data_IF_078177973947
#
_entry.id   IF_078177973947
#
_cell.length_a   1.000
_cell.length_b   1.000
_cell.length_c   1.000
_cell.angle_alpha   90.00
_cell.angle_beta   90.00
_cell.angle_gamma   90.00
#
_symmetry.space_group_name_H-M   'P 1'
#
loop_
_entity.id
_entity.type
_entity.pdbx_description
1 polymer ?
#
# COMPACT_ATOMS: atom_id res chain seq x y z
N UNK A 1 -9.11 23.07 -2.35
CA UNK A 1 -10.09 23.81 -1.05
C UNK A 1 -9.72 23.48 0.45
N UNK A 2 -9.03 23.92 1.23
CA UNK A 2 -8.77 23.55 2.92
C UNK A 2 -10.21 22.92 2.87
N UNK A 3 -10.24 21.96 3.12
CA UNK A 3 -11.73 21.73 4.44
C UNK A 3 -11.76 22.44 5.62
N UNK A 4 -12.87 23.00 6.06
CA UNK A 4 -13.13 23.60 7.02
C UNK A 4 -13.63 22.82 8.42
N UNK A 5 -12.74 22.59 8.91
CA UNK A 5 -12.90 21.88 10.32
C UNK A 5 -13.75 22.29 10.91
N UNK A 6 -14.92 21.47 11.64
CA UNK A 6 -16.16 21.64 12.37
C UNK A 6 -16.22 22.60 13.37
N UNK A 7 -16.24 23.93 14.06
CA UNK A 7 -16.07 23.74 15.30
C UNK A 7 -16.39 22.56 16.28
N UNK A 8 -15.52 22.31 17.06
CA UNK A 8 -15.74 21.31 18.72
C UNK A 8 -14.79 20.42 17.99
N UNK A 9 -13.64 20.93 17.62
CA UNK A 9 -12.74 19.22 17.16
C UNK A 9 -11.46 19.63 18.15
N UNK A 10 -10.98 18.88 18.80
CA UNK A 10 -9.76 18.42 19.65
C UNK A 10 -8.51 19.60 19.03
N UNK A 11 -8.40 19.99 17.81
CA UNK A 11 -7.51 20.69 16.95
C UNK A 11 -7.72 21.94 17.38
N UNK A 12 -9.13 22.48 17.42
CA UNK A 12 -8.98 23.98 17.57
C UNK A 12 -8.65 24.60 18.90
N UNK A 13 -7.85 23.51 19.92
CA UNK A 13 -7.02 24.02 21.21
C UNK A 13 -5.45 24.54 20.29
N UNK A 14 -5.31 24.13 19.15
CA UNK A 14 -4.01 24.26 18.70
C UNK A 14 -3.77 25.27 18.69
N UNK A 15 -4.87 26.07 18.53
CA UNK A 15 -4.37 27.42 17.59
C UNK A 15 -4.14 28.74 18.23
N UNK A 16 -2.81 29.59 17.55
CA UNK A 16 -2.35 30.54 17.95
C UNK A 16 -3.11 31.89 18.36
N UNK A 17 -3.16 32.98 18.78
CA UNK A 17 -3.34 34.13 19.55
C UNK A 17 -4.30 34.62 18.41
N UNK A 18 -3.98 34.54 17.14
CA UNK A 18 -4.51 34.91 15.87
C UNK A 18 -5.47 33.74 14.98
N UNK A 19 -6.04 33.19 15.65
CA UNK A 19 -7.25 31.93 15.02
C UNK A 19 -5.99 31.16 13.66
N UNK A 20 -4.93 30.97 13.73
CA UNK A 20 -4.09 30.01 12.88
C UNK A 20 -3.55 29.10 14.20
N UNK A 21 -3.90 27.60 12.86
CA UNK A 21 -3.29 26.88 13.48
C UNK A 21 -1.53 27.00 13.85
N UNK A 22 -1.07 26.54 15.19
CA UNK A 22 0.57 26.48 15.40
C UNK A 22 0.66 25.45 14.54
N UNK A 23 0.56 24.09 14.44
CA UNK A 23 0.55 23.48 13.89
C UNK A 23 -0.35 22.45 12.80
N UNK A 24 -0.17 21.92 11.38
CA UNK A 24 -1.15 21.96 10.90
C UNK A 24 -2.01 20.61 11.47
N UNK A 25 -3.38 20.55 11.05
CA UNK A 25 -4.40 19.07 11.64
C UNK A 25 -3.77 18.15 10.59
N UNK A 26 -3.15 18.38 9.65
CA UNK A 26 -2.81 17.21 8.64
C UNK A 26 -1.88 17.53 7.84
N UNK A 27 -0.72 16.47 7.04
CA UNK A 27 0.32 16.47 6.30
C UNK A 27 1.19 15.84 7.56
N UNK A 28 2.70 15.91 6.70
CA UNK A 28 3.70 15.82 7.58
C UNK A 28 4.28 17.19 8.54
N UNK A 29 4.80 16.51 9.70
CA UNK A 29 5.27 17.51 10.34
C UNK A 29 6.98 17.92 10.59
N UNK A 30 7.00 18.41 9.42
CA UNK A 30 8.47 18.41 8.84
C UNK A 30 9.80 18.86 9.88
N UNK A 31 10.84 18.53 10.21
CA UNK A 31 11.78 19.75 10.91
C UNK A 31 11.65 20.92 11.03
N UNK A 32 11.59 21.67 10.20
CA UNK A 32 11.45 23.11 9.55
C UNK A 32 9.44 24.11 10.39
N UNK A 33 8.48 23.07 9.79
CA UNK A 33 7.59 23.26 10.43
C UNK A 33 7.54 22.97 11.99
N UNK A 34 7.94 22.38 12.85
CA UNK A 34 8.31 22.23 14.32
C UNK A 34 8.99 22.98 14.68
N UNK A 35 10.06 23.43 14.34
CA UNK A 35 11.11 24.64 14.66
C UNK A 35 10.53 25.92 14.94
N UNK A 36 9.42 26.40 13.59
CA UNK A 36 8.81 27.68 13.66
C UNK A 36 7.41 27.62 14.79
N UNK A 37 7.19 26.51 14.92
CA UNK A 37 6.13 26.35 15.92
C UNK A 37 6.73 26.76 16.99
N UNK A 38 8.01 26.09 17.47
CA UNK A 38 8.95 26.21 18.94
C UNK A 38 9.12 27.80 18.78
N UNK A 39 9.88 27.97 17.91
CA UNK A 39 10.49 29.66 17.53
C UNK A 39 9.32 30.83 18.35
N UNK A 40 8.36 30.66 17.32
CA UNK A 40 6.85 31.14 17.63
C UNK A 40 6.38 31.37 19.04
N UNK A 41 6.64 30.37 19.89
CA UNK A 41 6.70 30.26 21.01
C UNK A 41 7.50 31.01 22.26
N UNK A 42 9.07 30.84 22.01
CA UNK A 42 10.14 30.93 23.06
C UNK A 42 10.19 32.31 22.68
N UNK A 43 10.37 32.94 21.09
CA UNK A 43 10.40 34.43 20.68
C UNK A 43 9.72 35.55 21.61
N UNK A 44 8.76 35.02 22.53
CA UNK A 44 7.83 35.55 23.21
C UNK A 44 8.79 35.79 24.80
N UNK A 45 9.07 35.22 24.65
CA UNK A 45 10.23 35.35 26.59
C UNK A 45 11.63 35.38 26.23
N UNK A 46 11.76 35.17 24.92
CA UNK A 46 13.56 35.09 24.45
C UNK A 46 13.70 35.41 23.21
N UNK A 47 14.17 36.18 22.44
CA UNK A 47 14.47 37.00 21.42
C UNK A 47 15.83 36.87 21.11
N UNK A 48 16.65 36.18 20.63
CA UNK A 48 18.31 35.79 19.65
C UNK A 48 18.16 35.94 18.52
N UNK A 49 19.66 36.63 17.89
CA UNK A 49 19.60 36.46 16.87
C UNK A 49 19.75 35.21 15.99
N UNK A 50 20.55 34.37 16.87
CA UNK A 50 20.29 32.84 16.08
C UNK A 50 19.44 32.18 15.92
N UNK A 51 18.05 32.71 16.66
CA UNK A 51 16.96 32.37 16.24
C UNK A 51 15.96 32.49 15.35
N UNK A 52 16.19 33.92 15.03
CA UNK A 52 16.30 34.70 14.12
C UNK A 52 16.69 34.70 12.37
N UNK A 53 18.46 34.46 12.67
CA UNK A 53 19.05 33.48 11.16
C UNK A 53 18.61 32.64 10.59
N UNK A 54 18.34 31.60 11.96
CA UNK A 54 17.64 29.90 11.37
C UNK A 54 16.47 30.28 10.96
N UNK A 55 15.63 30.98 11.46
CA UNK A 55 14.18 31.00 10.70
C UNK A 55 14.30 32.14 9.33
N UNK A 56 15.29 32.93 9.50
CA UNK A 56 15.62 33.48 7.66
C UNK A 56 16.03 32.26 6.54
N UNK A 57 16.96 31.64 7.11
CA UNK A 57 17.21 30.15 6.53
C UNK A 57 16.52 29.57 5.97
N UNK A 58 15.73 29.22 7.30
CA UNK A 58 14.69 28.19 6.92
C UNK A 58 13.53 28.61 5.69
N UNK A 59 13.32 30.12 6.02
CA UNK A 59 12.15 30.73 4.67
C UNK A 59 13.17 30.73 3.52
N UNK A 60 14.47 31.19 3.32
CA UNK A 60 14.98 30.97 2.22
C UNK A 60 15.14 30.01 1.30
N UNK A 61 15.25 28.76 1.63
CA UNK A 61 15.69 27.51 1.40
C UNK A 61 14.29 26.94 1.04
N UNK A 62 12.97 27.02 1.63
CA UNK A 62 11.81 26.83 1.48
C UNK A 62 11.43 27.51 0.46
N UNK A 63 11.38 29.02 -0.32
CA UNK A 63 11.19 29.47 -1.00
C UNK A 63 12.31 28.83 -2.74
N UNK A 64 13.57 28.30 -2.38
CA UNK A 64 14.11 28.00 -3.08
C UNK A 64 13.62 26.66 -3.70
N UNK A 65 12.95 26.07 -3.05
CA UNK A 65 12.28 24.84 -2.68
C UNK A 65 11.01 24.51 -3.64
N UNK A 66 10.15 25.63 -3.76
CA UNK A 66 9.17 26.32 -4.09
C UNK A 66 9.65 26.59 -5.37
N UNK A 67 10.28 26.83 -5.83
CA UNK A 67 10.67 27.52 -7.44
C UNK A 67 10.09 26.21 -8.68
N UNK A 68 9.57 25.83 -9.03
CA UNK A 68 9.46 24.79 -10.82
C UNK A 68 10.98 25.00 -10.74
N UNK A 69 11.64 23.84 -10.14
CA UNK A 69 12.68 23.35 -11.41
C UNK A 69 12.74 22.46 -12.49
N UNK A 70 11.19 21.85 -12.80
CA UNK A 70 11.12 21.06 -13.98
C UNK A 70 9.72 21.26 -14.78
N UNK A 71 9.63 21.60 -15.84
CA UNK A 71 8.40 21.75 -16.63
C UNK A 71 7.60 21.08 -16.79
N UNK A 72 8.36 19.57 -16.27
CA UNK A 72 6.94 18.22 -16.30
C UNK A 72 7.70 17.36 -15.28
N UNK A 73 6.88 16.67 -14.67
CA UNK A 73 7.04 15.76 -13.75
C UNK A 73 6.67 14.31 -14.03
N UNK A 74 7.42 13.07 -13.89
CA UNK A 74 7.17 11.71 -13.98
C UNK A 74 6.07 11.31 -13.29
N UNK A 75 5.31 10.85 -13.48
CA UNK A 75 4.53 9.54 -12.82
C UNK A 75 5.08 8.30 -12.60
N UNK A 76 5.18 7.98 -11.30
CA UNK A 76 5.87 7.01 -10.67
C UNK A 76 5.28 5.48 -11.92
N UNK A 77 6.28 4.97 -12.20
CA UNK A 77 5.47 3.84 -12.96
C UNK A 77 6.69 2.22 -12.94
N UNK A 78 5.90 1.24 -13.47
CA UNK A 78 7.05 -0.23 -13.29
C UNK A 78 7.88 0.43 -14.18
N UNK A 79 9.14 -0.84 -14.03
CA UNK A 79 10.00 -0.83 -14.93
C UNK A 79 9.33 -1.36 -16.56
N UNK A 80 10.50 -1.14 -17.45
CA UNK A 80 10.25 -1.90 -18.23
C UNK A 80 9.89 -3.25 -18.84
N UNK A 81 9.36 -4.34 -19.12
CA UNK A 81 9.15 -5.69 -18.84
C UNK A 81 8.80 -6.35 -17.56
N UNK A 82 8.66 -5.27 -16.57
CA UNK A 82 7.95 -5.86 -15.39
C UNK A 82 6.43 -6.41 -15.16
N UNK A 83 6.54 -7.77 -14.87
CA UNK A 83 5.72 -8.26 -14.31
C UNK A 83 4.04 -7.83 -13.98
N UNK A 84 4.48 -6.72 -13.37
CA UNK A 84 3.47 -5.93 -12.41
C UNK A 84 2.91 -5.09 -13.24
N UNK A 85 3.41 -4.86 -14.58
CA UNK A 85 2.56 -4.10 -15.79
C UNK A 85 0.89 -5.05 -16.10
N UNK A 86 1.03 -6.18 -15.86
CA UNK A 86 0.26 -6.71 -15.95
C UNK A 86 -0.56 -7.07 -14.60
N UNK A 87 0.50 -7.81 -13.40
CA UNK A 87 -0.42 -8.27 -12.48
C UNK A 87 -1.18 -7.85 -11.58
N UNK A 88 -1.08 -6.28 -11.38
CA UNK A 88 -1.74 -4.91 -11.22
C UNK A 88 -2.78 -4.44 -11.72
N UNK A 89 -3.17 -4.80 -12.90
CA UNK A 89 -4.70 -4.68 -13.38
C UNK A 89 -5.29 -5.63 -13.00
N UNK A 90 -6.91 -5.02 -12.83
CA UNK A 90 -8.11 -6.05 -12.20
C UNK A 90 -9.04 -6.15 -13.35
N UNK A 91 -10.33 -6.54 -13.17
CA UNK A 91 -11.26 -6.93 -14.29
C UNK A 91 -12.18 -5.54 -13.95
N UNK A 92 -12.91 -5.17 -14.99
CA UNK A 92 -13.61 -3.92 -15.21
C UNK A 92 -14.53 -4.19 -14.03
N UNK A 93 -14.84 -3.36 -13.90
CA UNK A 93 -15.76 -2.94 -12.27
C UNK A 93 -15.21 -3.65 -11.01
N UNK A 94 -14.09 -3.76 -10.96
CA UNK A 94 -13.53 -4.27 -9.87
C UNK A 94 -12.69 -3.12 -9.38
N UNK A 95 -11.92 -3.42 -7.56
CA UNK A 95 -11.37 -2.39 -7.25
C UNK A 95 -10.29 -3.11 -6.68
N UNK A 96 -8.87 -2.27 -6.30
CA UNK A 96 -7.70 -3.27 -6.10
C UNK A 96 -7.38 -2.33 -4.16
N UNK A 97 -6.79 -2.75 -3.43
CA UNK A 97 -6.14 -1.69 -2.42
C UNK A 97 -4.70 -2.59 -2.61
N UNK A 98 -3.78 -1.43 -2.01
CA UNK A 98 -2.41 -1.99 -1.81
C UNK A 98 -1.74 -1.44 -0.47
N UNK A 99 -0.32 -1.96 -0.39
CA UNK A 99 0.31 -1.60 0.43
C UNK A 99 1.92 -0.61 -0.15
N UNK A 100 3.07 -1.25 0.59
CA UNK A 100 3.64 -0.45 0.24
C UNK A 100 4.98 -1.29 -0.26
N UNK A 101 5.03 -0.91 -1.72
CA UNK A 101 5.95 -1.83 -2.48
C UNK A 101 5.71 -1.28 -4.00
N UNK A 102 6.47 -2.10 -4.85
CA UNK A 102 6.43 -1.27 -6.24
C UNK A 102 4.54 -1.40 -6.79
N UNK A 103 3.88 -2.42 -6.31
CA UNK A 103 2.54 -2.11 -6.42
C UNK A 103 1.90 -1.09 -6.00
N UNK A 104 2.60 -0.47 -5.09
CA UNK A 104 2.29 1.00 -4.26
C UNK A 104 1.80 1.95 -6.11
N UNK A 105 2.89 1.89 -6.98
CA UNK A 105 2.37 2.73 -8.16
C UNK A 105 1.48 2.49 -8.79
N UNK A 106 1.36 1.74 -8.81
CA UNK A 106 -0.59 1.43 -9.67
C UNK A 106 -1.70 2.40 -8.89
N UNK A 107 -1.64 3.06 -7.85
CA UNK A 107 -2.58 3.83 -7.71
C UNK A 107 -2.44 5.67 -8.34
N UNK A 108 -1.11 5.56 -9.55
CA UNK A 108 -1.19 6.42 -10.39
C UNK A 108 -1.32 6.06 -11.61
N UNK A 109 -1.54 4.83 -11.72
CA UNK A 109 -1.38 4.00 -13.09
C UNK A 109 -2.97 3.52 -13.69
N UNK A 110 -3.66 4.78 -13.35
CA UNK A 110 -5.28 4.04 -13.59
C UNK A 110 -6.04 2.40 -13.81
N UNK A 111 -5.63 1.94 -11.97
CA UNK A 111 -5.73 0.72 -12.40
C UNK A 111 -6.78 0.64 -11.29
N UNK A 112 -7.23 1.32 -10.93
CA UNK A 112 -9.08 1.21 -10.25
C UNK A 112 -8.25 1.45 -8.49
N UNK A 113 -6.64 1.01 -8.30
CA UNK A 113 -6.19 1.04 -7.22
C UNK A 113 -7.00 2.08 -6.46
N UNK A 114 -7.81 2.46 -4.91
CA UNK A 114 -8.48 2.95 -4.16
C UNK A 114 -7.94 3.51 -3.15
N UNK A 115 -6.94 2.48 -2.61
CA UNK A 115 -6.16 2.83 -1.19
C UNK A 115 -5.23 1.88 -1.05
N UNK A 116 -4.38 2.68 0.19
CA UNK A 116 -3.27 1.99 0.37
C UNK A 116 -2.84 1.61 2.18
N UNK A 117 -2.82 0.89 2.03
CA UNK A 117 -2.22 0.26 4.17
C UNK A 117 -0.60 0.05 3.96
N UNK A 118 -0.31 -0.11 5.44
CA UNK A 118 1.51 -0.12 5.60
C UNK A 118 1.86 -1.64 4.84
N UNK A 119 2.78 -1.73 5.10
CA UNK A 119 3.09 -3.42 4.95
C UNK A 119 2.60 -4.26 6.41
N UNK A 120 1.75 -5.40 5.79
CA UNK A 120 1.47 -6.34 6.56
C UNK A 120 -0.01 -5.92 6.83
N UNK A 121 -0.36 -4.42 6.32
CA UNK A 121 -1.81 -4.45 6.37
C UNK A 121 -2.88 -4.31 5.41
N UNK A 122 -2.28 -4.66 4.14
CA UNK A 122 -2.86 -5.12 2.95
C UNK A 122 -4.12 -5.56 3.07
N UNK A 123 -5.56 -5.14 2.70
CA UNK A 123 -7.00 -5.71 2.46
C UNK A 123 -7.22 -5.02 3.97
N UNK A 124 -6.30 -5.19 5.22
CA UNK A 124 -7.17 -4.95 6.10
C UNK A 124 -8.10 -3.56 6.46
N UNK A 125 -7.71 -2.56 5.65
CA UNK A 125 -8.94 -1.19 5.93
C UNK A 125 -10.21 -2.22 5.24
N UNK A 126 -10.25 -2.78 4.17
CA UNK A 126 -11.24 -3.53 3.50
C UNK A 126 -12.25 -4.41 4.33
N UNK A 127 -11.71 -5.20 6.04
CA UNK A 127 -12.37 -5.41 6.90
C UNK A 127 -13.03 -4.37 7.63
N UNK A 128 -12.83 -3.28 7.66
CA UNK A 128 -14.23 -2.81 8.36
C UNK A 128 -14.79 -1.20 7.07
N UNK A 129 -14.81 -1.22 6.45
CA UNK A 129 -15.29 -1.02 4.95
C UNK A 129 -16.41 -1.82 4.18
N UNK A 130 -16.14 -3.16 3.97
CA UNK A 130 -17.22 -4.59 3.33
C UNK A 130 -18.53 -4.01 3.54
N UNK A 131 -18.86 -4.18 5.10
CA UNK A 131 -20.41 -4.18 5.78
C UNK A 131 -21.01 -2.78 5.04
N UNK A 132 -20.21 -1.52 4.90
CA UNK A 132 -20.52 -0.49 4.78
C UNK A 132 -20.62 0.14 3.38
N UNK A 133 -20.74 -0.77 2.28
CA UNK A 133 -20.54 -0.38 0.99
C UNK A 133 -21.31 -0.62 0.13
N UNK A 134 -21.63 -0.69 -0.95
CA UNK A 134 -22.21 -1.38 -2.15
C UNK A 134 -21.32 -2.33 -3.19
N UNK A 135 -20.09 -1.82 -2.21
CA UNK A 135 -19.16 -2.96 -3.71
C UNK A 135 -18.74 -4.62 -2.45
N UNK A 136 -19.04 -5.59 -3.72
CA UNK A 136 -18.96 -6.72 -2.38
C UNK A 136 -17.26 -7.43 -2.62
N UNK A 137 -16.70 -6.95 -3.40
CA UNK A 137 -15.30 -7.78 -3.06
C UNK A 137 -13.92 -6.92 -4.01
N UNK A 138 -12.91 -6.91 -3.40
CA UNK A 138 -11.73 -6.12 -3.56
C UNK A 138 -10.54 -7.02 -3.98
N UNK A 139 -9.66 -6.36 -4.99
CA UNK A 139 -8.50 -7.50 -4.85
C UNK A 139 -7.54 -6.72 -4.07
N UNK A 140 -6.47 -7.46 -3.12
CA UNK A 140 -5.49 -7.07 -2.47
C UNK A 140 -4.07 -7.14 -2.55
N UNK A 141 -3.14 -6.19 -3.64
CA UNK A 141 -2.12 -6.39 -3.89
C UNK A 141 -0.84 -6.36 -3.26
N UNK A 142 -0.15 -7.64 -2.51
CA UNK A 142 1.17 -7.64 -1.81
C UNK A 142 1.94 -8.11 -2.27
N UNK A 143 3.37 -8.02 -1.91
CA UNK A 143 4.45 -8.26 -2.03
C UNK A 143 4.90 -9.29 -1.09
N UNK A 144 5.58 -10.15 -1.63
CA UNK A 144 6.30 -11.69 -1.29
C UNK A 144 7.05 -11.54 -0.48
N UNK A 145 7.80 -10.07 -0.27
CA UNK A 145 8.50 -9.72 1.07
C UNK A 145 7.82 -9.46 1.98
N UNK A 146 6.59 -8.78 2.39
CA UNK A 146 5.70 -8.19 2.62
C UNK A 146 5.09 -9.83 3.41
N UNK A 147 4.20 -10.06 2.51
CA UNK A 147 3.86 -11.76 2.46
C UNK A 147 4.80 -12.71 3.82
N UNK A 148 5.82 -12.20 3.32
CA UNK A 148 7.28 -13.55 4.28
C UNK A 148 7.11 -12.61 5.73
N UNK A 149 7.42 -11.52 6.41
CA UNK A 149 7.35 -10.64 7.36
C UNK A 149 6.47 -10.67 8.14
N UNK A 150 4.83 -10.41 7.68
CA UNK A 150 3.74 -9.75 8.57
C UNK A 150 2.57 -9.85 7.70
N UNK A 151 2.51 -9.99 6.56
CA UNK A 151 0.77 -9.89 4.88
C UNK A 151 0.61 -11.07 5.78
N UNK A 152 0.66 -12.31 6.11
CA UNK A 152 -0.05 -13.79 6.69
C UNK A 152 -1.00 -13.09 7.31
N UNK A 153 -0.52 -12.04 8.16
CA UNK A 153 -1.35 -11.98 9.86
C UNK A 153 -2.70 -11.09 9.20
N UNK A 154 -2.51 -10.19 7.88
CA UNK A 154 -3.98 -9.40 7.18
C UNK A 154 -4.70 -10.65 6.64
N UNK A 155 -3.80 -11.42 5.96
CA UNK A 155 -4.60 -12.76 5.38
C UNK A 155 -5.31 -13.48 6.63
N UNK A 156 -5.18 -13.81 7.51
CA UNK A 156 -5.19 -14.62 8.64
C UNK A 156 -6.87 -13.57 9.13
N UNK A 157 -6.49 -12.12 9.34
CA UNK A 157 -7.62 -11.47 9.89
C UNK A 157 -8.89 -11.17 8.27
N UNK A 158 -8.58 -11.16 7.42
CA UNK A 158 -9.84 -11.80 6.47
C UNK A 158 -10.42 -12.39 6.52
N UNK A 159 -9.56 -14.14 6.73
CA UNK A 159 -10.57 -15.14 6.59
C UNK A 159 -11.39 -15.26 8.07
N UNK A 160 -10.79 -14.99 9.08
CA UNK A 160 -11.61 -14.17 10.58
C UNK A 160 -12.71 -13.77 10.49
N UNK A 161 -12.51 -12.53 9.60
CA UNK A 161 -13.83 -11.67 9.01
C UNK A 161 -14.85 -11.37 8.55
N UNK A 162 -14.76 -13.37 7.39
CA UNK A 162 -15.10 -14.03 6.70
C UNK A 162 -15.53 -13.04 5.35
N UNK A 163 -15.05 -11.82 5.13
CA UNK A 163 -15.23 -11.01 4.09
C UNK A 163 -14.87 -11.33 2.20
N UNK A 164 -15.06 -10.87 1.13
CA UNK A 164 -15.08 -11.36 -0.22
C UNK A 164 -13.73 -10.76 -0.30
N UNK A 165 -12.81 -10.75 -0.54
CA UNK A 165 -11.42 -10.31 -0.99
C UNK A 165 -10.58 -11.36 -1.49
N UNK A 166 -9.84 -11.21 -2.64
CA UNK A 166 -8.91 -11.88 -3.31
C UNK A 166 -7.40 -11.18 -3.36
N UNK A 167 -6.52 -11.58 -2.18
CA UNK A 167 -5.40 -11.35 -2.10
C UNK A 167 -4.19 -11.85 -3.54
N UNK A 168 -3.42 -10.85 -4.03
CA UNK A 168 -2.91 -10.96 -4.88
C UNK A 168 -1.18 -10.68 -4.50
N UNK A 169 -0.43 -12.16 -4.37
CA UNK A 169 0.92 -12.09 -4.28
C UNK A 169 1.41 -11.87 -5.12
N UNK A 170 2.12 -10.76 -5.31
CA UNK A 170 3.02 -10.74 -6.26
C UNK A 170 4.51 -11.32 -5.52
N UNK A 171 4.69 -12.59 -6.43
CA UNK A 171 5.89 -13.20 -5.81
C UNK A 171 6.79 -12.91 -7.11
N UNK A 172 8.41 -12.17 -7.19
CA UNK A 172 9.38 -12.53 -7.22
C UNK A 172 10.87 -12.59 -6.65
N UNK A 173 10.67 -13.19 -5.37
CA UNK A 173 11.86 -13.64 -4.67
C UNK A 173 12.88 -12.68 -4.61
N UNK A 174 12.17 -11.30 -4.35
CA UNK A 174 13.22 -9.96 -4.25
C UNK A 174 12.25 -8.67 -3.58
N UNK A 175 13.21 -8.23 -2.46
CA UNK A 175 12.76 -7.06 -2.30
C UNK A 175 12.98 -5.42 -3.44
N UNK A 176 12.16 -6.00 -4.26
CA UNK A 176 12.25 -4.85 -5.91
C UNK A 176 12.61 -3.50 -5.47
N UNK A 177 11.39 -2.74 -4.54
CA UNK A 177 11.45 -1.50 -4.34
C UNK A 177 12.84 -0.48 -4.09
N UNK A 178 13.75 -1.28 -3.09
CA UNK A 178 14.58 -0.98 -2.90
C UNK A 178 16.49 -1.54 -3.31
N UNK A 179 15.82 -2.14 -4.05
CA UNK A 179 17.21 -2.42 -5.00
C UNK A 179 17.33 -3.65 -5.36
N UNK A 180 16.19 -4.77 -4.94
CA UNK A 180 16.36 -5.91 -5.24
C UNK A 180 17.29 -6.72 -4.47
N UNK A 181 17.56 -6.78 -3.28
CA UNK A 181 17.33 -7.17 -1.78
C UNK A 181 16.86 -8.69 -1.83
N UNK A 182 17.68 -9.78 -1.46
CA UNK A 182 16.80 -11.59 -1.32
C UNK A 182 15.90 -11.02 -0.18
N UNK A 183 14.89 -11.57 -0.07
CA UNK A 183 13.96 -11.86 1.01
C UNK A 183 14.82 -12.30 2.40
N UNK A 184 14.58 -11.96 2.98
CA UNK A 184 15.57 -12.54 4.30
C UNK A 184 14.33 -13.98 5.10
N UNK A 185 15.23 -14.77 4.48
CA UNK A 185 14.26 -16.08 4.87
C UNK A 185 13.29 -16.32 3.88
N UNK A 186 13.73 -17.00 2.70
CA UNK A 186 13.23 -17.69 1.19
C UNK A 186 12.35 -18.78 1.58
N UNK A 187 10.83 -18.39 1.11
CA UNK A 187 9.71 -19.49 0.99
C UNK A 187 9.09 -19.57 -0.47
N UNK A 188 9.16 -20.85 -0.69
CA UNK A 188 9.12 -21.25 -2.21
C UNK A 188 7.49 -21.16 -2.18
N UNK A 189 6.76 -20.93 -3.53
CA UNK A 189 5.35 -20.62 -4.35
C UNK A 189 4.84 -21.94 -3.41
N UNK A 190 5.18 -23.30 -3.70
CA UNK A 190 4.38 -24.28 -2.79
C UNK A 190 4.37 -24.41 -1.22
N UNK A 191 5.31 -24.18 -0.61
CA UNK A 191 5.35 -23.18 0.58
C UNK A 191 4.09 -22.50 0.95
N UNK A 192 4.44 -21.45 0.82
CA UNK A 192 3.14 -20.43 0.57
C UNK A 192 1.95 -20.91 0.28
N UNK A 193 1.82 -21.94 -0.54
CA UNK A 193 -0.11 -22.48 -0.73
C UNK A 193 -0.02 -23.33 0.40
N UNK A 194 0.68 -24.04 0.87
CA UNK A 194 0.14 -24.58 2.56
C UNK A 194 0.16 -23.86 3.30
N UNK A 195 0.94 -22.81 3.54
CA UNK A 195 0.59 -21.87 4.42
C UNK A 195 -0.74 -21.53 4.77
N UNK A 196 -1.40 -20.88 2.94
CA UNK A 196 -2.22 -20.26 3.43
C UNK A 196 -3.67 -21.37 3.52
N UNK A 197 -3.42 -22.34 2.78
CA UNK A 197 -4.45 -23.52 3.18
C UNK A 197 -4.71 -23.86 4.69
N UNK A 198 -3.81 -24.03 5.21
CA UNK A 198 -3.18 -24.03 6.57
C UNK A 198 -4.33 -22.38 7.61
N UNK A 199 -4.12 -21.13 7.01
CA UNK A 199 -4.66 -20.18 7.73
C UNK A 199 -6.52 -20.11 7.52
N UNK A 200 -6.66 -21.46 6.65
CA UNK A 200 -8.21 -21.60 6.12
C UNK A 200 -8.90 -20.73 4.57
N UNK A 201 -7.62 -20.41 3.68
CA UNK A 201 -8.12 -20.06 2.57
C UNK A 201 -7.86 -21.29 1.85
N UNK A 202 -9.54 -21.11 1.05
CA UNK A 202 -10.02 -22.49 -0.17
C UNK A 202 -9.94 -22.65 -0.70
N UNK A 203 -9.48 -21.04 -1.61
CA UNK A 203 -9.12 -21.63 -3.09
C UNK A 203 -7.89 -20.45 -3.39
N UNK A 204 -6.87 -20.96 -3.97
CA UNK A 204 -5.78 -20.59 -4.24
C UNK A 204 -5.32 -21.18 -5.54
N UNK A 205 -5.05 -19.96 -6.58
CA UNK A 205 -4.35 -20.54 -7.99
C UNK A 205 -2.83 -19.63 -8.37
N UNK A 206 -2.23 -20.82 -8.94
CA UNK A 206 -0.93 -19.82 -9.22
C UNK A 206 -0.55 -19.53 -10.32
N UNK A 207 -0.61 -18.76 -11.09
CA UNK A 207 -0.17 -18.01 -12.27
C UNK A 207 1.47 -18.17 -12.83
N UNK A 208 1.84 -18.87 -13.32
CA UNK A 208 2.98 -19.37 -13.76
C UNK A 208 3.63 -18.77 -15.25
N UNK A 209 5.26 -17.79 -15.36
CA UNK A 209 5.12 -17.74 -16.92
C UNK A 209 5.60 -19.33 -17.59
N UNK A 210 6.23 -19.98 -16.93
CA UNK A 210 5.70 -21.41 -17.27
C UNK A 210 5.36 -22.70 -15.88
N UNK A 211 3.96 -23.02 -16.19
CA UNK A 211 3.30 -23.76 -15.10
C UNK A 211 4.13 -25.37 -15.46
N UNK A 212 4.88 -25.44 -16.41
CA UNK A 212 5.20 -26.57 -16.62
C UNK A 212 6.78 -26.76 -15.62
N UNK A 213 7.23 -25.57 -15.01
CA UNK A 213 8.37 -25.63 -13.46
C UNK A 213 8.14 -26.15 -12.96
N UNK A 214 6.98 -26.42 -12.70
CA UNK A 214 6.62 -26.82 -11.51
C UNK A 214 6.23 -28.50 -11.37
N UNK A 215 6.84 -29.53 -10.90
CA UNK A 215 6.79 -31.07 -11.09
C UNK A 215 5.45 -31.37 -10.76
N UNK A 216 4.62 -32.82 -10.75
CA UNK A 216 3.31 -33.04 -9.90
C UNK A 216 3.85 -33.25 -8.60
N UNK A 217 4.99 -33.80 -8.60
CA UNK A 217 4.91 -33.40 -6.42
C UNK A 217 5.50 -32.45 -6.42
N UNK A 218 5.51 -31.12 -6.91
CA UNK A 218 6.41 -30.17 -6.48
C UNK A 218 5.78 -29.74 -4.97
N UNK A 219 4.66 -30.44 -4.28
CA UNK A 219 4.46 -30.11 -2.82
C UNK A 219 3.46 -28.68 -2.71
N UNK A 220 2.42 -28.63 -3.58
CA UNK A 220 1.63 -27.50 -3.52
C UNK A 220 0.25 -27.76 -2.38
N UNK A 221 -0.18 -27.02 -2.04
CA UNK A 221 -1.05 -27.57 -0.98
C UNK A 221 -2.63 -27.98 -1.77
N UNK A 222 -3.52 -28.75 -1.19
CA UNK A 222 -4.45 -29.96 -1.88
C UNK A 222 -5.34 -29.16 -2.61
N UNK A 223 -5.59 -29.09 -3.90
CA UNK A 223 -6.98 -28.04 -5.08
C UNK A 223 -6.07 -27.00 -5.38
N UNK A 224 -4.63 -26.46 -5.68
CA UNK A 224 -4.10 -25.29 -6.00
C UNK A 224 -3.92 -26.08 -7.48
N UNK A 225 -4.27 -24.63 -8.40
CA UNK A 225 -4.24 -24.98 -9.73
C UNK A 225 -2.60 -23.98 -10.28
N UNK A 226 -2.14 -24.47 -11.09
CA UNK A 226 -0.97 -23.88 -11.46
C UNK A 226 -1.56 -23.41 -13.14
N UNK A 227 -1.63 -22.25 -13.39
CA UNK A 227 -2.11 -21.60 -15.11
C UNK A 227 -0.92 -21.02 -15.88
N UNK A 228 -0.65 -20.88 -16.84
CA UNK A 228 -0.10 -20.06 -17.63
C UNK A 228 -0.75 -18.27 -16.99
N UNK A 229 0.09 -17.23 -17.05
CA UNK A 229 -0.14 -16.18 -16.42
C UNK A 229 -1.02 -15.03 -17.45
N UNK A 230 -1.08 -15.69 -18.67
CA UNK A 230 -1.82 -15.33 -19.75
C UNK A 230 -3.58 -15.29 -19.02
N UNK A 231 -3.84 -16.16 -18.19
CA UNK A 231 -5.03 -16.00 -17.61
C UNK A 231 -5.35 -15.93 -16.36
N UNK A 232 -4.43 -14.16 -16.34
CA UNK A 232 -4.94 -13.44 -15.19
C UNK A 232 -6.28 -12.66 -15.06
N UNK A 233 -7.18 -12.28 -15.94
CA UNK A 233 -8.19 -11.78 -16.88
C UNK A 233 -9.24 -12.86 -16.21
N UNK A 234 -9.08 -14.01 -16.67
CA UNK A 234 -9.84 -14.90 -16.79
C UNK A 234 -9.66 -15.60 -14.87
N UNK A 235 -8.96 -15.89 -14.24
CA UNK A 235 -8.37 -16.22 -13.11
C UNK A 235 -9.57 -15.50 -12.25
N UNK A 236 -8.70 -13.89 -12.21
CA UNK A 236 -9.31 -12.69 -11.40
C UNK A 236 -10.75 -12.52 -11.18
N UNK A 237 -11.49 -12.83 -12.56
CA UNK A 237 -13.04 -13.31 -12.69
C UNK A 237 -13.35 -14.33 -12.28
N UNK A 238 -13.05 -15.47 -11.92
CA UNK A 238 -13.35 -16.73 -11.12
C UNK A 238 -13.45 -16.30 -9.46
N UNK A 239 -12.13 -15.93 -9.38
CA UNK A 239 -12.01 -15.46 -7.77
C UNK A 239 -12.47 -14.41 -7.24
N UNK A 240 -12.83 -13.71 -7.83
CA UNK A 240 -14.31 -12.39 -7.48
C UNK A 240 -15.54 -13.27 -7.26
N UNK A 241 -15.90 -14.21 -8.50
CA UNK A 241 -17.21 -14.90 -7.67
C UNK A 241 -17.13 -15.89 -6.54
N UNK A 242 -16.05 -16.21 -6.00
CA UNK A 242 -15.74 -17.00 -5.18
C UNK A 242 -16.35 -16.32 -3.50
N UNK A 243 -17.29 -16.26 -2.78
CA UNK A 243 -17.08 -16.17 -1.85
C UNK A 243 -15.89 -16.51 -0.45
N UNK A 244 -16.13 -15.16 0.45
CA UNK A 244 -14.90 -15.24 1.69
C UNK A 244 -13.50 -14.97 0.44
N UNK A 245 -12.02 -15.43 1.09
CA UNK A 245 -10.77 -15.20 0.94
C UNK A 245 -10.35 -16.09 0.18
N UNK A 246 -9.94 -15.84 -1.20
CA UNK A 246 -8.95 -16.13 -2.22
C UNK A 246 -7.84 -15.76 -2.31
N UNK A 247 -6.75 -16.45 -3.02
CA UNK A 247 -5.83 -16.00 -2.63
C UNK A 247 -4.98 -16.50 -4.42
N UNK A 248 -4.62 -15.27 -4.89
CA UNK A 248 -3.57 -15.15 -6.33
C UNK A 248 -2.25 -15.46 -6.39
N UNK A 249 -1.42 -16.02 -6.42
CA UNK A 249 0.26 -16.43 -6.66
C UNK A 249 0.61 -16.14 -8.14
N UNK A 250 1.41 -14.65 -8.06
CA UNK A 250 1.90 -14.22 -9.35
C UNK A 250 3.14 -14.26 -9.67
#
# INVERSE_FOLDING_TARGET
TPGATAPGSPAARAVGAHGHWLLPPTGELTPAIVARAIAARVSRLHDSATIRDRLAFLDAKEAELARPRLAASRTPWFCSGCPHNQSTKVPRDSYAVAGVGCHLMSVWMGRNTTTIAQMGGEGVNWLGIAGHTGTRHVFANMGDGTYYHSGLLAIRAAVAARVDITYKLLYNDAVAMTGGQPVDGPITVPQITRQLAAEGVERIVVLAEDPHKYPRDAGFAPGVQVRPREDLDAVQRELREQPGVTVLVY
#
